data_IF_009263554200
#
_entry.id   IF_009263554200
#
_cell.length_a   1.000
_cell.length_b   1.000
_cell.length_c   1.000
_cell.angle_alpha   90.00
_cell.angle_beta   90.00
_cell.angle_gamma   90.00
#
_symmetry.space_group_name_H-M   'P 1'
#
loop_
_entity.id
_entity.type
_entity.pdbx_description
1 polymer ?
#
# COMPACT_ATOMS: atom_id res chain seq x y z
N UNK A 1 20.88 -1.52 -1.91
CA UNK A 1 21.94 -2.15 -2.62
C UNK A 1 22.41 -3.47 -3.44
N UNK A 2 22.49 -4.49 -2.46
CA UNK A 2 22.54 -5.81 -2.67
C UNK A 2 21.55 -6.26 -3.80
N UNK A 3 20.30 -5.99 -4.02
CA UNK A 3 19.35 -6.63 -5.01
C UNK A 3 19.25 -6.06 -6.22
N UNK A 4 19.68 -4.81 -6.05
CA UNK A 4 20.33 -3.51 -7.03
C UNK A 4 21.34 -4.66 -7.67
N UNK A 5 22.57 -4.74 -7.38
CA UNK A 5 24.00 -5.54 -7.73
C UNK A 5 23.43 -6.89 -8.18
N UNK A 6 22.53 -7.77 -7.41
CA UNK A 6 22.46 -9.04 -7.91
C UNK A 6 21.47 -9.12 -9.29
N UNK A 7 20.24 -7.85 -9.26
CA UNK A 7 19.41 -7.63 -10.56
C UNK A 7 19.84 -6.79 -11.65
N UNK A 8 21.32 -6.78 -11.62
CA UNK A 8 21.69 -5.41 -12.45
C UNK A 8 20.99 -4.22 -12.82
N UNK A 9 19.93 -3.75 -11.74
CA UNK A 9 18.48 -2.95 -11.48
C UNK A 9 17.62 -3.68 -11.02
N UNK A 10 16.33 -2.52 -10.70
CA UNK A 10 15.55 -2.25 -10.71
C UNK A 10 14.53 -1.09 -11.07
N UNK A 11 13.50 -2.35 -11.92
CA UNK A 11 12.47 -1.57 -13.14
C UNK A 11 11.27 -1.71 -12.19
N UNK A 12 11.05 -2.49 -11.70
CA UNK A 12 9.19 -2.31 -10.40
C UNK A 12 9.74 -2.81 -9.25
N UNK A 13 9.30 -1.80 -8.46
CA UNK A 13 9.46 -1.57 -6.91
C UNK A 13 7.77 -1.82 -6.34
N UNK A 14 8.05 -3.16 -5.96
CA UNK A 14 6.44 -3.35 -5.17
C UNK A 14 6.64 -3.29 -3.57
N UNK A 15 5.98 -2.18 -2.86
CA UNK A 15 6.21 -1.81 -1.18
C UNK A 15 5.07 -3.06 -0.55
N UNK A 16 5.01 -3.88 -0.39
CA UNK A 16 4.13 -4.18 0.03
C UNK A 16 3.98 -4.70 1.97
N UNK A 17 5.53 -5.14 2.51
CA UNK A 17 5.52 -4.76 3.70
C UNK A 17 4.98 -3.65 4.95
N UNK A 18 4.56 -4.98 5.62
CA UNK A 18 3.42 -3.74 6.70
C UNK A 18 3.06 -4.59 8.14
N UNK A 19 3.38 -3.83 9.22
CA UNK A 19 2.72 -4.44 10.03
C UNK A 19 1.07 -3.37 11.12
N UNK A 20 0.74 -4.04 11.74
CA UNK A 20 0.02 -3.40 12.25
C UNK A 20 0.45 -2.89 14.06
N UNK A 21 -0.13 -2.70 14.66
CA UNK A 21 0.29 -2.84 15.99
C UNK A 21 -0.96 -1.99 16.66
N UNK A 22 -2.16 -2.43 17.29
CA UNK A 22 -3.69 -1.94 17.31
C UNK A 22 -3.34 -1.95 18.85
N UNK A 23 -4.14 -0.49 19.22
CA UNK A 23 -4.39 0.27 20.56
C UNK A 23 -5.31 1.40 20.33
N UNK A 24 -6.05 1.23 21.75
CA UNK A 24 -6.72 2.47 21.62
C UNK A 24 -5.74 3.80 21.40
N UNK A 25 -6.25 4.88 21.12
CA UNK A 25 -5.01 5.95 21.00
C UNK A 25 -4.88 6.34 22.22
N UNK A 26 -5.79 6.65 23.48
CA UNK A 26 -5.01 7.26 24.54
C UNK A 26 -4.35 5.96 25.37
N UNK A 27 -4.22 4.49 25.19
CA UNK A 27 -3.43 3.89 25.45
C UNK A 27 -1.69 3.66 24.52
N UNK A 28 -1.82 3.74 23.23
CA UNK A 28 -0.66 3.63 22.13
C UNK A 28 0.39 4.20 22.64
N UNK A 29 0.88 3.31 22.99
CA UNK A 29 2.74 3.80 23.26
C UNK A 29 3.32 4.21 22.10
N UNK A 30 4.38 5.17 22.20
CA UNK A 30 5.13 5.87 21.42
C UNK A 30 6.60 4.78 20.50
N UNK A 31 6.40 3.58 20.90
CA UNK A 31 6.98 2.31 20.32
C UNK A 31 6.20 1.70 19.69
N UNK A 32 4.72 1.62 19.57
CA UNK A 32 3.69 0.92 19.11
C UNK A 32 3.59 1.92 17.68
N UNK A 33 3.35 3.29 17.94
CA UNK A 33 3.58 4.44 17.14
C UNK A 33 4.59 4.19 15.90
N UNK A 34 5.92 4.66 16.28
CA UNK A 34 7.06 4.89 15.90
C UNK A 34 7.42 3.28 14.84
N UNK A 35 7.07 2.07 15.88
CA UNK A 35 7.09 0.97 14.80
C UNK A 35 6.40 0.97 13.90
N UNK A 36 4.91 1.10 13.46
CA UNK A 36 4.29 1.13 12.57
C UNK A 36 4.59 2.31 11.44
N UNK A 37 5.01 3.72 11.91
CA UNK A 37 5.56 4.58 10.98
C UNK A 37 6.35 4.08 10.46
N UNK A 38 7.80 3.68 10.87
CA UNK A 38 8.86 3.46 10.86
C UNK A 38 8.95 2.21 9.53
N UNK A 39 7.95 1.05 10.00
CA UNK A 39 7.42 0.28 8.85
C UNK A 39 6.88 0.28 7.36
N UNK A 40 5.91 0.87 7.68
CA UNK A 40 4.54 1.25 7.05
C UNK A 40 5.54 2.36 5.85
N UNK A 41 5.69 3.09 6.41
CA UNK A 41 6.03 4.39 5.94
C UNK A 41 7.64 4.99 5.55
N UNK A 42 8.21 4.73 6.47
CA UNK A 42 9.95 5.25 6.08
C UNK A 42 10.68 4.22 5.42
N UNK A 43 10.27 3.15 5.56
CA UNK A 43 10.93 2.02 4.70
C UNK A 43 10.70 2.09 3.16
N UNK A 44 9.11 2.09 3.25
CA UNK A 44 8.62 2.63 1.34
C UNK A 44 9.26 3.76 1.02
N UNK A 45 9.65 4.51 2.14
CA UNK A 45 10.59 6.44 1.51
C UNK A 45 11.99 5.49 1.00
N UNK A 46 12.53 4.66 1.91
CA UNK A 46 13.84 4.54 1.94
C UNK A 46 14.16 3.78 0.36
N UNK A 47 13.07 2.66 0.33
CA UNK A 47 12.86 1.92 -1.01
C UNK A 47 13.11 2.42 -1.86
N UNK A 48 11.88 3.34 -2.16
CA UNK A 48 11.65 4.32 -3.36
C UNK A 48 12.56 5.24 -3.75
N UNK A 49 13.47 5.73 -2.78
CA UNK A 49 14.92 6.75 -2.63
C UNK A 49 15.97 6.11 -3.27
N UNK A 50 16.30 4.93 -3.18
CA UNK A 50 16.89 4.04 -3.15
C UNK A 50 16.64 3.49 -4.45
N UNK A 51 16.04 3.22 -5.05
CA UNK A 51 15.92 2.92 -6.87
C UNK A 51 15.90 4.27 -7.48
N UNK A 52 14.92 5.23 -7.10
CA UNK A 52 14.47 6.20 -8.14
C UNK A 52 15.33 6.73 -8.87
N UNK A 53 16.97 7.12 -8.68
CA UNK A 53 18.01 7.48 -9.56
C UNK A 53 18.16 6.45 -10.73
N UNK A 54 18.26 5.37 -10.68
CA UNK A 54 18.08 4.15 -11.61
C UNK A 54 17.04 4.30 -12.86
N UNK A 55 15.95 4.27 -12.17
CA UNK A 55 14.79 4.76 -12.66
C UNK A 55 14.98 5.86 -14.01
N UNK A 56 15.33 6.59 -13.11
CA UNK A 56 15.19 8.52 -13.56
C UNK A 56 16.61 8.12 -14.85
N UNK A 57 17.54 7.58 -14.76
CA UNK A 57 18.74 7.49 -15.91
C UNK A 57 18.03 6.38 -16.58
N UNK A 58 17.10 5.26 -16.29
CA UNK A 58 16.67 4.11 -17.38
C UNK A 58 15.39 4.76 -17.91
N UNK A 59 14.79 5.97 -17.93
CA UNK A 59 13.61 6.76 -18.31
C UNK A 59 12.53 5.77 -17.97
N UNK A 60 12.58 4.86 -17.57
CA UNK A 60 11.28 3.76 -17.18
C UNK A 60 11.26 3.38 -15.15
N UNK A 61 10.62 3.02 -14.97
CA UNK A 61 10.20 3.02 -13.56
C UNK A 61 8.84 2.47 -13.45
N UNK A 62 7.83 1.57 -11.90
CA UNK A 62 7.52 1.27 -11.66
C UNK A 62 7.20 0.89 -10.74
N UNK A 63 6.64 2.09 -9.83
CA UNK A 63 6.44 1.89 -8.13
C UNK A 63 4.92 1.84 -7.60
N UNK A 64 4.78 0.80 -6.33
CA UNK A 64 2.80 0.30 -6.55
C UNK A 64 3.38 0.45 -4.84
N UNK A 65 2.69 0.69 -4.40
CA UNK A 65 2.78 0.96 -2.75
C UNK A 65 1.24 -0.07 -2.40
N UNK A 66 1.38 -0.53 -1.61
CA UNK A 66 0.09 -1.75 -0.44
C UNK A 66 -0.12 -0.67 0.32
N UNK A 67 -1.08 0.17 0.37
CA UNK A 67 -1.68 0.93 1.66
C UNK A 67 -2.92 -0.22 1.70
N UNK A 68 -3.93 0.91 2.23
CA UNK A 68 -5.36 0.25 2.95
C UNK A 68 -6.36 1.03 2.69
N UNK A 69 -7.87 0.78 2.81
CA UNK A 69 -8.69 1.52 3.07
C UNK A 69 -8.89 2.56 4.46
N UNK A 70 -8.67 1.77 5.18
CA UNK A 70 -8.08 2.28 6.74
C UNK A 70 -7.02 3.52 6.63
N UNK A 71 -6.04 3.92 5.31
CA UNK A 71 -5.83 5.33 5.34
C UNK A 71 -6.63 6.06 4.80
N UNK A 72 -7.96 6.07 4.63
CA UNK A 72 -8.72 6.64 3.59
C UNK A 72 -10.00 7.00 4.79
N UNK A 73 -10.55 5.90 5.44
CA UNK A 73 -11.49 5.76 6.47
C UNK A 73 -11.06 5.71 7.96
N UNK A 74 -9.97 5.93 7.89
CA UNK A 74 -9.83 5.44 9.83
C UNK A 74 -10.39 4.12 10.24
N UNK A 75 -9.67 3.76 11.30
CA UNK A 75 -10.04 2.50 12.23
C UNK A 75 -10.06 2.64 13.74
N UNK A 76 -10.85 2.59 14.67
CA UNK A 76 -10.71 2.74 15.83
C UNK A 76 -9.64 1.54 16.36
N UNK A 77 -8.97 2.23 17.52
CA UNK A 77 -7.57 1.52 17.60
C UNK A 77 -6.05 1.23 16.52
N UNK A 78 -6.29 2.13 15.16
CA UNK A 78 -5.35 2.03 14.48
C UNK A 78 -5.00 3.53 13.80
N UNK A 79 -4.76 4.36 15.00
CA UNK A 79 -4.69 5.70 14.24
C UNK A 79 -3.01 5.77 13.71
N UNK A 80 -2.09 4.78 14.40
CA UNK A 80 -0.57 4.71 13.64
C UNK A 80 -0.46 3.87 12.12
N UNK A 81 -1.61 3.08 12.36
CA UNK A 81 -1.91 2.06 11.26
C UNK A 81 -2.07 3.75 9.69
N UNK A 82 -3.57 3.90 10.45
CA UNK A 82 -3.98 4.85 9.53
C UNK A 82 -3.48 6.35 8.68
N UNK A 83 -2.50 6.34 9.78
CA UNK A 83 -1.43 7.70 9.65
C UNK A 83 -0.41 7.18 8.57
N UNK A 84 0.16 5.64 8.65
CA UNK A 84 0.75 5.63 8.23
C UNK A 84 0.88 5.35 6.72
N UNK A 85 -0.26 4.49 6.41
CA UNK A 85 -1.17 4.22 5.40
C UNK A 85 -1.48 5.94 4.10
N UNK A 86 -2.16 6.92 5.35
CA UNK A 86 -2.49 7.73 4.26
C UNK A 86 -1.10 8.75 3.96
N UNK A 87 0.21 8.86 4.59
CA UNK A 87 1.15 9.13 4.47
C UNK A 87 1.92 8.48 3.65
N UNK A 88 1.84 7.27 3.38
CA UNK A 88 2.31 6.72 1.89
C UNK A 88 1.87 7.08 0.74
N UNK A 89 0.05 7.05 0.67
CA UNK A 89 -0.71 7.99 -0.66
C UNK A 89 0.01 9.24 -0.71
N UNK A 90 -0.06 10.43 0.31
CA UNK A 90 0.84 11.71 0.07
C UNK A 90 1.65 11.64 -0.58
N UNK A 91 2.71 10.96 0.00
CA UNK A 91 3.95 10.81 0.22
C UNK A 91 3.96 10.41 -1.89
N UNK A 92 3.20 9.17 -2.53
CA UNK A 92 3.41 8.83 -3.37
C UNK A 92 2.78 9.91 -4.32
N UNK A 93 1.85 10.90 -4.37
CA UNK A 93 1.51 11.72 -5.15
C UNK A 93 2.75 12.46 -5.02
N UNK A 94 3.11 13.14 -4.14
CA UNK A 94 4.18 14.07 -4.52
C UNK A 94 5.69 13.30 -5.23
N UNK A 95 5.65 12.52 -5.28
CA UNK A 95 7.14 12.03 -5.89
C UNK A 95 6.69 11.31 -7.39
N UNK A 96 5.30 11.64 -7.60
CA UNK A 96 5.18 11.10 -8.74
C UNK A 96 5.01 12.57 -9.43
N UNK A 97 4.54 13.32 -8.67
CA UNK A 97 4.78 14.56 -9.75
C UNK A 97 6.07 15.15 -10.31
N UNK A 98 7.13 14.94 -9.56
CA UNK A 98 8.83 14.52 -9.22
C UNK A 98 9.06 13.95 -10.64
N UNK A 99 8.48 13.08 -10.85
CA UNK A 99 9.10 12.05 -11.93
C UNK A 99 8.20 11.35 -13.20
N UNK A 100 7.32 12.02 -13.10
CA UNK A 100 6.30 11.75 -14.45
C UNK A 100 7.01 12.07 -15.87
N UNK A 101 7.33 13.05 -15.97
CA UNK A 101 8.60 13.27 -16.58
C UNK A 101 9.60 12.66 -17.48
N UNK A 102 10.06 11.69 -16.67
CA UNK A 102 10.88 10.69 -16.85
C UNK A 102 10.37 9.42 -17.17
N UNK A 103 9.14 9.19 -17.35
CA UNK A 103 8.49 7.75 -18.11
C UNK A 103 7.98 6.52 -16.70
N UNK A 104 8.62 7.66 -15.19
CA UNK A 104 8.20 6.78 -14.17
C UNK A 104 6.64 6.80 -13.34
N UNK A 105 6.11 5.71 -13.26
CA UNK A 105 4.85 5.83 -12.54
C UNK A 105 4.71 5.58 -10.78
N UNK A 106 4.01 6.26 -9.83
CA UNK A 106 4.17 5.58 -8.92
C UNK A 106 2.46 5.81 -8.29
N UNK A 107 2.27 4.26 -8.22
CA UNK A 107 0.69 4.12 -7.68
C UNK A 107 0.50 3.81 -6.49
N UNK A 108 -0.52 3.73 -5.61
CA UNK A 108 -0.85 2.71 -4.71
C UNK A 108 -2.01 1.69 -4.76
N UNK A 109 -2.12 0.42 -4.42
CA UNK A 109 -4.01 0.14 -4.03
C UNK A 109 -3.89 -0.15 -2.66
N UNK A 110 -5.21 0.05 -2.34
CA UNK A 110 -5.88 0.25 -1.34
C UNK A 110 -6.87 -1.15 -1.13
N UNK A 111 -6.16 -1.99 -0.21
CA UNK A 111 -7.13 -3.14 -0.24
C UNK A 111 -8.31 -3.26 0.96
N UNK A 112 -9.75 -3.61 0.44
CA UNK A 112 -9.90 -3.96 1.92
C UNK A 112 -9.80 -5.06 2.87
N UNK A 113 -10.50 -5.83 3.35
CA UNK A 113 -10.41 -7.14 4.03
C UNK A 113 -10.07 -8.01 2.73
N UNK A 114 -8.66 -8.81 3.04
CA UNK A 114 -8.41 -9.78 2.22
C UNK A 114 -8.28 -10.89 3.32
N UNK A 115 -8.55 -12.01 2.97
CA UNK A 115 -8.28 -13.23 3.31
C UNK A 115 -6.40 -13.17 3.61
N UNK A 116 -6.63 -13.75 4.53
CA UNK A 116 -4.82 -13.97 5.15
C UNK A 116 -5.20 -15.08 6.59
N UNK A 117 -3.87 -15.06 6.99
CA UNK A 117 -3.81 -16.49 8.28
C UNK A 117 -4.18 -15.27 9.40
N UNK A 118 -3.89 -14.22 9.32
CA UNK A 118 -4.89 -13.11 10.18
C UNK A 118 -6.32 -13.26 10.04
N UNK A 119 -6.73 -13.38 9.12
CA UNK A 119 -8.27 -13.38 8.71
C UNK A 119 -9.00 -14.70 9.02
N UNK A 120 -8.09 -15.71 8.90
CA UNK A 120 -8.62 -16.80 9.18
C UNK A 120 -9.34 -17.03 10.70
N UNK A 121 -8.19 -16.47 11.66
CA UNK A 121 -8.45 -16.33 13.04
C UNK A 121 -9.89 -15.91 13.51
N UNK A 122 -10.49 -14.99 12.77
CA UNK A 122 -11.51 -14.26 13.35
C UNK A 122 -12.75 -15.68 13.67
N UNK A 123 -13.50 -15.11 14.62
CA UNK A 123 -14.60 -15.86 14.74
C UNK A 123 -16.05 -15.96 13.57
N UNK A 124 -16.62 -16.35 13.44
CA UNK A 124 -17.91 -16.38 12.41
C UNK A 124 -18.73 -14.85 13.01
N UNK A 125 -18.97 -14.37 14.49
CA UNK A 125 -19.67 -13.53 14.47
C UNK A 125 -18.80 -11.94 13.48
N UNK A 126 -17.14 -12.28 14.04
CA UNK A 126 -16.00 -11.39 13.46
C UNK A 126 -16.66 -11.48 11.86
N UNK A 127 -16.26 -12.29 10.93
CA UNK A 127 -16.55 -12.63 9.83
C UNK A 127 -17.84 -11.97 9.53
N UNK A 128 -19.17 -12.45 10.36
CA UNK A 128 -20.25 -11.85 9.64
C UNK A 128 -20.30 -10.39 9.69
N UNK A 129 -19.93 -9.42 10.77
CA UNK A 129 -19.77 -8.47 10.79
C UNK A 129 -18.87 -7.26 9.35
N UNK A 130 -17.72 -8.07 9.29
CA UNK A 130 -16.99 -7.68 8.28
C UNK A 130 -17.52 -7.68 6.64
N UNK A 131 -18.51 -9.21 6.31
CA UNK A 131 -19.26 -9.06 5.56
C UNK A 131 -20.16 -8.02 5.40
N UNK A 132 -21.00 -7.65 6.19
CA UNK A 132 -22.08 -6.68 5.78
C UNK A 132 -21.13 -5.14 6.02
N UNK A 133 -20.02 -4.86 5.87
CA UNK A 133 -19.66 -3.51 5.57
C UNK A 133 -18.75 -3.71 4.40
N UNK A 134 -18.89 -4.96 2.94
CA UNK A 134 -18.84 -5.12 2.25
C UNK A 134 -20.12 -5.34 1.09
N UNK A 135 -19.95 -4.35 0.48
CA UNK A 135 -21.08 -4.47 -0.72
C UNK A 135 -20.89 -5.87 -1.54
N UNK A 136 -20.02 -5.97 -2.01
CA UNK A 136 -19.76 -7.71 -3.03
C UNK A 136 -19.81 -8.77 -2.21
N UNK A 137 -19.95 -8.58 -0.60
CA UNK A 137 -20.54 -9.81 0.56
C UNK A 137 -19.38 -11.05 0.69
N UNK A 138 -18.37 -10.65 -0.01
CA UNK A 138 -16.93 -11.41 0.09
C UNK A 138 -15.70 -11.10 0.38
N UNK A 139 -14.98 -11.36 1.42
CA UNK A 139 -13.36 -10.90 1.29
C UNK A 139 -12.66 -10.88 0.30
N UNK A 140 -12.17 -9.72 -0.19
CA UNK A 140 -11.06 -10.15 -1.18
C UNK A 140 -9.67 -11.56 -1.31
N UNK A 141 -9.33 -12.10 -1.75
CA UNK A 141 -8.24 -12.58 -2.29
C UNK A 141 -6.98 -12.16 -2.67
N UNK A 142 -5.52 -12.99 -2.16
CA UNK A 142 -4.71 -12.31 -2.35
C UNK A 142 -4.56 -12.19 -4.10
N UNK A 143 -4.95 -12.91 -4.79
CA UNK A 143 -4.71 -12.56 -6.27
C UNK A 143 -6.14 -11.51 -6.64
N UNK A 144 -6.92 -10.93 -6.32
CA UNK A 144 -7.48 -9.51 -6.79
C UNK A 144 -6.46 -8.53 -6.57
N UNK A 145 -5.46 -8.06 -5.27
CA UNK A 145 -4.61 -7.53 -4.92
C UNK A 145 -3.28 -7.69 -6.35
N UNK A 146 -2.97 -8.77 -6.32
CA UNK A 146 -2.14 -9.50 -7.42
C UNK A 146 -2.33 -9.05 -8.80
N UNK A 147 -4.05 -9.17 -9.24
CA UNK A 147 -4.12 -8.64 -10.52
C UNK A 147 -4.00 -7.39 -10.63
N UNK A 148 -4.52 -6.36 -9.85
CA UNK A 148 -4.08 -4.84 -9.99
C UNK A 148 -2.84 -4.30 -10.01
N UNK A 149 -1.86 -5.25 -8.97
CA UNK A 149 -0.56 -4.90 -8.86
C UNK A 149 0.21 -5.25 -10.21
N UNK A 150 -0.16 -6.15 -11.13
CA UNK A 150 0.07 -6.51 -12.21
C UNK A 150 -0.23 -5.70 -13.57
N UNK A 151 -1.59 -5.14 -13.45
CA UNK A 151 -2.28 -4.06 -14.65
C UNK A 151 -1.46 -2.83 -14.06
N UNK A 152 -1.12 -2.47 -12.88
CA UNK A 152 -0.02 -1.10 -12.86
C UNK A 152 1.57 -1.04 -12.43
N UNK A 153 1.67 -2.06 -13.01
CA UNK A 153 3.22 -2.67 -13.44
C UNK A 153 3.40 -2.66 -15.13
N UNK A 154 2.75 -2.78 -15.45
CA UNK A 154 2.63 -3.18 -17.20
C UNK A 154 2.78 -1.54 -17.79
N UNK A 155 3.36 -1.68 -19.60
CA UNK A 155 3.47 -0.54 -19.96
C UNK A 155 2.07 0.36 -20.25
N UNK A 156 1.53 -0.88 -20.65
CA UNK A 156 0.04 -0.49 -20.74
C UNK A 156 -0.57 0.43 -19.71
N UNK A 157 -0.09 0.57 -18.09
CA UNK A 157 -0.81 1.56 -17.22
C UNK A 157 0.32 3.02 -17.34
N UNK A 158 0.94 2.79 -18.50
CA UNK A 158 2.34 4.23 -18.14
C UNK A 158 1.57 5.79 -18.13
N UNK A 159 0.41 5.82 -18.10
CA UNK A 159 -0.86 7.38 -18.18
C UNK A 159 -1.46 7.27 -16.74
N UNK A 160 -0.92 6.15 -15.96
CA UNK A 160 -1.77 6.39 -14.93
C UNK A 160 -0.81 6.38 -13.31
N UNK A 161 -0.54 7.24 -13.14
CA UNK A 161 0.43 7.87 -11.82
C UNK A 161 -0.04 8.73 -10.83
N UNK A 162 0.06 8.43 -9.77
CA UNK A 162 -0.27 9.24 -8.50
C UNK A 162 -1.90 8.97 -7.88
N UNK A 163 -1.92 7.63 -8.43
CA UNK A 163 -3.46 7.27 -8.73
C UNK A 163 -3.59 6.05 -7.18
N UNK A 164 -4.84 5.86 -6.35
CA UNK A 164 -4.86 5.53 -5.60
C UNK A 164 -6.12 3.78 -5.93
N UNK A 165 -5.80 2.82 -6.25
CA UNK A 165 -6.92 2.26 -6.70
C UNK A 165 -7.36 1.30 -5.87
N UNK A 166 -8.43 1.86 -5.61
CA UNK A 166 -8.86 0.67 -4.67
C UNK A 166 -9.87 -0.50 -5.21
N UNK A 167 -9.44 -1.69 -4.05
CA UNK A 167 -9.78 -3.06 -4.38
C UNK A 167 -10.06 -3.54 -3.40
N UNK A 168 -11.02 -3.28 -2.72
CA UNK A 168 -11.76 -3.68 -1.49
C UNK A 168 -13.53 -3.92 -1.38
N UNK A 169 -13.68 -4.47 -2.73
CA UNK A 169 -15.33 -4.76 -2.58
C UNK A 169 -16.76 -4.29 -2.34
N UNK A 170 -16.17 -2.61 -3.13
CA UNK A 170 -17.08 -1.33 -2.66
C UNK A 170 -16.92 -1.02 -1.50
N UNK A 171 -16.27 -1.46 -0.25
CA UNK A 171 -15.99 -1.37 0.86
C UNK A 171 -15.78 0.49 1.20
N UNK A 172 -14.79 1.21 0.00
CA UNK A 172 -14.82 2.74 0.40
C UNK A 172 -15.06 2.91 -1.19
N UNK A 173 -15.62 3.39 -1.39
CA UNK A 173 -16.06 4.49 -3.03
C UNK A 173 -15.56 6.11 -2.56
N UNK A 174 -14.20 6.11 -2.96
CA UNK A 174 -13.82 7.66 -2.72
C UNK A 174 -12.81 7.97 -3.64
#
# INVERSE_FOLDING_TARGET
ESAVRKMNGVDILINNAGLTKDNLFVRMSDDEWSSVLNVNLNSSMALIKGVLKLMMKARWGRVINITSVVGFTGNPGQANYAASKAGVIGMSKSIAQEVASRGITINCIAPGFIKSAMTDKLNLDQKSRILKNIPMQRMGEATDIASATVFLALPDASYITGQTLHVNGGMAMI
#
